data_IF_802251010818
#
_entry.id   IF_802251010818
#
_cell.length_a   1.000
_cell.length_b   1.000
_cell.length_c   1.000
_cell.angle_alpha   90.00
_cell.angle_beta   90.00
_cell.angle_gamma   90.00
#
_symmetry.space_group_name_H-M   'P 1'
#
loop_
_entity.id
_entity.type
_entity.pdbx_description
1 polymer ?
#
# COMPACT_ATOMS: atom_id res chain seq x y z
N UNK A 1 31.22 -20.57 10.43
CA UNK A 1 31.36 -19.71 11.06
C UNK A 1 30.21 -18.72 10.47
N UNK A 2 29.27 -18.10 11.24
CA UNK A 2 28.00 -17.08 10.58
C UNK A 2 27.08 -17.68 11.24
N UNK A 3 26.35 -17.37 12.42
CA UNK A 3 25.34 -17.34 12.61
C UNK A 3 24.55 -16.01 12.42
N UNK A 4 23.46 -16.71 11.61
CA UNK A 4 22.83 -15.60 11.80
C UNK A 4 21.75 -15.43 12.63
N UNK A 5 21.58 -13.94 13.43
CA UNK A 5 21.20 -13.73 14.36
C UNK A 5 19.59 -13.91 14.36
N UNK A 6 18.72 -14.74 14.61
CA UNK A 6 17.44 -14.40 14.72
C UNK A 6 17.05 -13.43 15.33
N UNK A 7 16.26 -12.44 15.32
CA UNK A 7 15.79 -11.13 15.96
C UNK A 7 14.26 -11.81 16.07
N UNK A 8 13.61 -12.12 17.22
CA UNK A 8 12.83 -12.52 17.40
C UNK A 8 11.86 -11.09 17.19
N UNK A 9 10.56 -11.74 17.12
CA UNK A 9 9.56 -10.24 16.73
C UNK A 9 9.39 -9.88 18.50
N UNK A 10 9.36 -11.11 19.81
CA UNK A 10 9.55 -10.06 21.01
C UNK A 10 10.59 -8.85 21.37
N UNK A 11 12.09 -9.39 20.58
CA UNK A 11 13.16 -8.37 20.72
C UNK A 11 12.60 -7.17 20.17
N UNK A 12 12.14 -7.19 19.15
CA UNK A 12 11.40 -6.09 18.27
C UNK A 12 10.97 -5.16 19.08
N UNK A 13 9.77 -5.64 19.89
CA UNK A 13 8.65 -4.88 20.61
C UNK A 13 9.41 -4.83 22.13
N UNK A 14 9.95 -5.62 22.77
CA UNK A 14 11.08 -5.24 23.86
C UNK A 14 11.75 -3.98 23.61
N UNK A 15 12.10 -3.84 22.43
CA UNK A 15 13.32 -2.89 22.03
C UNK A 15 11.93 -1.15 21.94
N UNK A 16 10.98 -2.03 21.41
CA UNK A 16 9.90 -0.29 21.53
C UNK A 16 9.28 -0.03 22.28
N UNK A 17 9.26 -1.22 23.59
CA UNK A 17 8.79 -0.83 24.81
C UNK A 17 9.80 0.14 25.59
N UNK A 18 11.18 -0.11 25.25
CA UNK A 18 12.36 0.60 26.25
C UNK A 18 12.89 1.68 25.57
N UNK A 19 12.27 2.47 23.84
CA UNK A 19 12.54 3.18 23.35
C UNK A 19 11.31 4.63 23.99
N UNK A 20 10.78 4.23 24.77
CA UNK A 20 9.72 5.02 25.03
C UNK A 20 8.59 5.90 24.40
N UNK A 21 8.52 5.18 22.81
CA UNK A 21 7.51 5.48 21.96
C UNK A 21 6.11 5.12 22.44
N UNK A 22 6.09 3.55 23.01
CA UNK A 22 4.46 3.60 23.66
C UNK A 22 4.20 4.15 25.20
N UNK A 23 4.88 5.45 25.33
CA UNK A 23 4.34 6.25 26.74
C UNK A 23 3.08 6.32 26.61
N UNK A 24 2.26 5.29 27.35
CA UNK A 24 0.78 5.64 27.49
C UNK A 24 0.65 6.59 28.35
N UNK A 25 0.70 8.20 27.69
CA UNK A 25 0.16 9.37 28.57
C UNK A 25 -1.20 8.82 29.28
N UNK A 26 -1.46 9.25 30.38
CA UNK A 26 -2.98 9.03 31.08
C UNK A 26 -3.28 10.24 30.68
N UNK A 27 -4.66 10.55 29.73
CA UNK A 27 -5.32 11.78 29.48
C UNK A 27 -5.54 12.60 30.56
N UNK A 28 -4.85 13.53 30.29
CA UNK A 28 -5.23 14.98 31.60
C UNK A 28 -5.48 16.34 30.87
N UNK A 29 -6.90 16.58 30.83
CA UNK A 29 -7.56 16.84 29.97
C UNK A 29 -7.86 18.82 30.68
N UNK A 30 -7.67 19.80 30.04
CA UNK A 30 -7.54 20.93 30.43
C UNK A 30 -7.90 21.64 31.38
N UNK A 31 -7.31 22.54 31.94
CA UNK A 31 -7.33 23.85 32.97
C UNK A 31 -8.90 24.54 32.11
N UNK A 32 -9.57 24.47 33.35
CA UNK A 32 -9.82 26.13 33.00
C UNK A 32 -10.74 25.77 34.77
N UNK A 33 -10.97 27.22 35.44
CA UNK A 33 -10.60 27.83 36.25
C UNK A 33 -11.47 28.30 37.85
N UNK A 34 -12.17 27.38 38.88
CA UNK A 34 -12.61 28.05 39.78
C UNK A 34 -13.05 26.44 40.83
N UNK A 35 -13.31 26.99 41.67
CA UNK A 35 -12.34 26.76 43.02
C UNK A 35 -12.41 25.45 43.94
N UNK A 36 -11.45 25.11 45.09
CA UNK A 36 -11.36 23.97 45.53
C UNK A 36 -12.23 23.95 46.87
N UNK A 37 -12.37 22.88 47.43
CA UNK A 37 -12.82 22.20 48.26
C UNK A 37 -12.68 20.29 48.39
N UNK A 38 -11.98 20.38 49.44
CA UNK A 38 -11.11 19.09 49.40
C UNK A 38 -12.06 17.82 50.28
N UNK A 39 -11.44 16.90 49.81
CA UNK A 39 -11.46 15.42 50.51
C UNK A 39 -12.93 14.12 49.89
N UNK A 40 -12.17 13.24 49.44
CA UNK A 40 -13.37 11.64 49.80
C UNK A 40 -13.85 11.81 48.55
N UNK A 41 -13.23 11.09 48.00
CA UNK A 41 -13.82 9.53 46.85
C UNK A 41 -14.35 10.16 45.43
N UNK A 42 -13.32 10.31 44.90
CA UNK A 42 -13.41 10.85 43.56
C UNK A 42 -12.73 9.83 42.78
N UNK A 43 -13.18 8.18 43.26
CA UNK A 43 -12.75 7.52 42.16
C UNK A 43 -13.20 7.71 40.91
N UNK A 44 -12.58 7.70 39.64
CA UNK A 44 -13.12 7.99 38.45
C UNK A 44 -14.41 7.12 38.04
N UNK A 45 -15.60 7.11 38.16
CA UNK A 45 -16.72 6.29 38.58
C UNK A 45 -16.75 5.46 37.59
N UNK A 46 -16.23 5.19 36.41
CA UNK A 46 -15.66 4.65 35.73
C UNK A 46 -14.57 3.57 35.58
N UNK A 47 -13.80 3.38 36.69
CA UNK A 47 -12.79 2.83 37.29
C UNK A 47 -12.92 1.97 38.16
N UNK A 48 -14.08 2.63 39.04
CA UNK A 48 -15.07 1.66 40.10
C UNK A 48 -16.03 0.82 39.76
N UNK A 49 -16.42 1.18 37.83
CA UNK A 49 -17.28 0.07 37.32
C UNK A 49 -16.58 -1.27 36.60
N UNK A 50 -15.36 -0.55 36.21
CA UNK A 50 -14.79 -1.48 35.31
C UNK A 50 -13.78 -2.42 36.62
N UNK A 51 -13.43 -1.99 37.45
CA UNK A 51 -12.30 -2.69 38.44
C UNK A 51 -10.86 -2.78 38.26
N UNK A 52 -9.89 -2.86 38.32
CA UNK A 52 -8.14 -3.32 38.61
C UNK A 52 -7.89 -4.12 37.58
N UNK A 53 -7.07 -3.75 36.78
CA UNK A 53 -6.66 -4.36 35.48
C UNK A 53 -6.10 -5.83 35.74
N UNK A 54 -7.01 -6.64 35.69
CA UNK A 54 -6.49 -8.19 35.87
C UNK A 54 -6.01 -8.79 35.13
N UNK A 55 -5.47 -10.11 35.42
CA UNK A 55 -4.72 -10.87 34.57
C UNK A 55 -5.72 -11.62 33.53
N UNK A 56 -6.85 -11.64 33.54
CA UNK A 56 -7.89 -12.09 32.66
C UNK A 56 -8.20 -11.11 31.57
N UNK A 57 -8.44 -9.38 31.87
CA UNK A 57 -8.75 -8.39 31.19
C UNK A 57 -7.12 -8.26 30.25
N UNK A 58 -5.76 -8.51 30.90
CA UNK A 58 -4.78 -8.83 29.70
C UNK A 58 -4.49 -9.85 29.23
N UNK A 59 -4.96 -11.03 29.33
CA UNK A 59 -5.15 -12.38 28.15
C UNK A 59 -6.37 -11.85 27.22
N UNK A 60 -7.63 -11.47 27.39
CA UNK A 60 -7.87 -10.97 26.76
C UNK A 60 -7.74 -9.72 25.96
N UNK A 61 -7.21 -8.74 25.77
CA UNK A 61 -6.76 -8.19 25.50
C UNK A 61 -5.26 -8.23 24.54
N UNK A 62 -4.49 -9.36 24.95
CA UNK A 62 -4.22 -9.77 24.05
C UNK A 62 -4.13 -10.90 22.70
N UNK A 63 -5.70 -11.53 23.51
CA UNK A 63 -6.15 -12.39 22.35
C UNK A 63 -6.67 -11.86 21.66
N UNK A 64 -7.30 -10.55 21.74
CA UNK A 64 -8.23 -9.50 20.87
C UNK A 64 -6.91 -8.58 19.82
N UNK A 65 -5.58 -8.27 19.94
CA UNK A 65 -4.58 -7.86 19.44
C UNK A 65 -4.24 -9.16 18.47
N UNK A 66 -4.03 -10.40 18.84
CA UNK A 66 -3.43 -11.55 18.51
C UNK A 66 -4.62 -11.86 17.01
N UNK A 67 -5.80 -11.50 16.84
CA UNK A 67 -6.58 -11.75 16.31
C UNK A 67 -6.76 -10.53 15.04
N UNK A 68 -6.66 -9.11 15.90
CA UNK A 68 -6.74 -8.17 14.95
C UNK A 68 -5.25 -7.74 14.07
N UNK A 69 -4.02 -8.68 14.07
CA UNK A 69 -2.68 -8.57 13.54
C UNK A 69 -2.61 -8.82 12.20
N UNK A 70 -3.53 -10.48 11.71
CA UNK A 70 -3.89 -10.73 10.27
C UNK A 70 -4.63 -9.56 9.61
N UNK A 71 -5.43 -8.87 9.80
CA UNK A 71 -6.31 -7.66 9.84
C UNK A 71 -5.62 -6.27 9.07
N UNK A 72 -4.53 -5.85 10.11
CA UNK A 72 -3.63 -5.33 9.26
C UNK A 72 -2.89 -5.42 8.52
N UNK A 73 -2.27 -6.15 8.90
CA UNK A 73 -1.41 -6.84 7.42
C UNK A 73 -2.01 -6.56 5.90
N UNK A 74 -3.17 -7.39 5.95
CA UNK A 74 -3.84 -7.87 4.85
C UNK A 74 -4.49 -5.78 4.10
N UNK A 75 -5.22 -5.11 5.31
CA UNK A 75 -4.99 -3.58 5.22
C UNK A 75 -3.84 -3.01 4.36
N UNK A 76 -2.53 -3.38 4.57
CA UNK A 76 -1.46 -2.75 4.30
C UNK A 76 -0.71 -3.25 2.98
N UNK A 77 -1.27 -4.41 2.93
CA UNK A 77 -0.71 -5.45 1.24
C UNK A 77 -0.75 -4.62 -0.18
N UNK A 78 -2.06 -4.01 0.06
CA UNK A 78 -1.93 -3.09 -1.03
C UNK A 78 -0.45 -2.42 -1.63
N UNK A 79 -0.17 -1.50 -0.79
CA UNK A 79 0.82 -0.52 -0.91
C UNK A 79 2.18 -1.22 -0.83
N UNK A 80 2.44 -2.54 -0.81
CA UNK A 80 3.39 -3.29 -1.29
C UNK A 80 3.18 -3.71 -2.73
N UNK A 81 2.18 -4.25 -2.85
CA UNK A 81 2.10 -4.95 -4.09
C UNK A 81 1.30 -3.77 -5.28
N UNK A 82 1.14 -2.46 -4.94
CA UNK A 82 0.71 -2.04 -6.08
C UNK A 82 1.83 -0.82 -5.80
N UNK A 83 2.84 -1.12 -5.84
CA UNK A 83 4.42 -0.25 -5.96
C UNK A 83 4.17 0.04 -7.66
N UNK A 84 4.35 1.43 -8.07
CA UNK A 84 4.46 1.90 -9.55
C UNK A 84 5.81 1.23 -10.23
N UNK A 85 5.57 0.53 -10.84
CA UNK A 85 6.53 0.15 -11.82
C UNK A 85 6.55 0.76 -13.08
N UNK A 86 8.31 1.48 -13.83
CA UNK A 86 8.18 1.47 -15.33
C UNK A 86 7.63 0.48 -16.07
N UNK A 87 6.52 1.00 -17.54
CA UNK A 87 5.92 -0.01 -17.95
C UNK A 87 6.25 1.32 -19.65
N UNK A 88 6.23 0.54 -20.73
CA UNK A 88 6.46 0.76 -21.91
C UNK A 88 5.16 -0.18 -23.13
N UNK A 89 4.97 0.13 -24.44
CA UNK A 89 3.87 -0.93 -24.89
C UNK A 89 4.48 -1.59 -25.08
N UNK A 90 3.67 -2.95 -25.30
CA UNK A 90 4.43 -3.88 -25.61
C UNK A 90 4.86 -4.64 -27.12
N UNK A 91 5.78 -4.85 -27.42
CA UNK A 91 6.59 -4.98 -28.85
C UNK A 91 6.10 -5.83 -29.73
N UNK A 92 5.81 -5.87 -31.18
CA UNK A 92 5.52 -6.52 -32.11
C UNK A 92 6.76 -7.94 -32.14
N UNK A 93 5.58 -8.96 -32.25
CA UNK A 93 6.80 -10.12 -32.33
C UNK A 93 7.86 -10.09 -33.24
N UNK A 94 7.50 -9.33 -34.46
CA UNK A 94 8.89 -8.97 -35.74
C UNK A 94 9.56 -7.89 -34.76
N UNK A 95 9.98 -7.59 -33.55
CA UNK A 95 10.52 -6.69 -33.18
C UNK A 95 10.85 -7.20 -32.18
N UNK A 96 11.11 -8.50 -31.46
CA UNK A 96 10.99 -9.01 -30.10
C UNK A 96 12.25 -9.21 -29.74
N UNK A 97 13.26 -9.36 -30.57
CA UNK A 97 15.09 -8.85 -30.20
C UNK A 97 15.36 -7.97 -30.08
N UNK A 98 14.98 -6.62 -30.22
CA UNK A 98 15.09 -5.28 -30.36
C UNK A 98 15.46 -4.81 -28.83
N UNK A 99 16.23 -4.65 -28.55
CA UNK A 99 16.33 -4.11 -26.97
C UNK A 99 15.15 -3.25 -26.32
N UNK A 100 15.02 -3.18 -25.48
CA UNK A 100 14.02 -2.05 -24.55
C UNK A 100 14.00 -0.73 -24.75
N UNK A 101 15.49 -0.66 -24.38
CA UNK A 101 15.46 1.09 -24.54
C UNK A 101 15.46 1.69 -25.77
N UNK A 102 15.98 0.79 -27.00
CA UNK A 102 15.97 1.17 -28.36
C UNK A 102 14.37 1.06 -29.16
N UNK A 103 13.53 0.23 -28.47
CA UNK A 103 12.11 0.34 -28.97
C UNK A 103 11.40 1.24 -28.51
N UNK A 104 11.58 1.74 -26.88
CA UNK A 104 10.88 2.94 -26.25
C UNK A 104 11.46 3.87 -27.13
N UNK A 105 12.93 4.64 -27.17
CA UNK A 105 13.36 5.40 -27.76
C UNK A 105 12.46 6.34 -28.87
N UNK A 106 12.54 4.78 -30.02
CA UNK A 106 11.76 5.04 -31.43
C UNK A 106 9.86 4.77 -31.22
N UNK A 107 9.39 4.33 -30.34
CA UNK A 107 8.23 3.98 -30.91
C UNK A 107 7.58 5.14 -29.62
N UNK A 108 7.87 5.48 -28.42
CA UNK A 108 7.19 6.44 -27.32
C UNK A 108 8.24 7.63 -26.93
N UNK A 109 8.49 8.51 -27.84
CA UNK A 109 9.06 9.55 -27.19
C UNK A 109 8.31 10.78 -25.92
N UNK A 110 7.14 10.64 -26.46
CA UNK A 110 6.11 11.65 -25.65
C UNK A 110 6.05 10.60 -24.23
N UNK A 111 5.07 10.10 -24.01
CA UNK A 111 4.77 9.42 -23.10
C UNK A 111 4.47 7.93 -23.13
N UNK A 112 4.31 7.14 -21.99
CA UNK A 112 4.37 6.15 -22.12
C UNK A 112 3.34 4.93 -22.54
N UNK A 113 1.56 6.08 -22.53
CA UNK A 113 0.70 5.82 -22.81
C UNK A 113 0.16 5.43 -24.18
N UNK A 114 0.79 6.19 -25.16
CA UNK A 114 1.27 5.97 -26.79
C UNK A 114 2.26 5.79 -27.39
N UNK A 115 1.73 5.11 -28.46
CA UNK A 115 2.73 4.42 -28.96
C UNK A 115 2.44 5.29 -30.59
N UNK A 116 4.14 4.87 -31.04
CA UNK A 116 4.06 5.49 -32.39
C UNK A 116 2.63 4.50 -33.55
N UNK A 117 2.79 4.60 -34.38
CA UNK A 117 1.63 3.57 -35.76
C UNK A 117 3.09 3.13 -36.39
N UNK A 118 3.02 1.73 -36.30
CA UNK A 118 4.52 1.30 -37.04
C UNK A 118 3.86 1.13 -38.62
N UNK A 119 4.98 1.68 -39.61
CA UNK A 119 4.79 1.66 -40.66
C UNK A 119 4.96 -0.62 -41.27
N UNK A 120 4.04 -0.95 -42.37
CA UNK A 120 4.46 -2.15 -43.10
C UNK A 120 5.90 -2.54 -43.04
N UNK A 121 6.12 -3.53 -42.41
CA UNK A 121 7.55 -4.04 -43.10
C UNK A 121 8.70 -3.36 -42.00
N UNK A 122 8.69 -2.91 -41.05
CA UNK A 122 9.34 -2.60 -40.29
C UNK A 122 10.64 -3.98 -39.76
N UNK A 123 11.75 -3.57 -39.45
CA UNK A 123 12.66 -4.35 -39.14
C UNK A 123 13.66 -3.69 -37.95
N UNK A 124 13.98 -4.80 -37.01
CA UNK A 124 14.99 -4.56 -36.13
C UNK A 124 16.39 -4.09 -36.59
N UNK A 125 16.95 -4.42 -37.92
CA UNK A 125 18.01 -3.50 -38.54
C UNK A 125 17.74 -1.92 -38.62
N UNK A 126 16.57 -1.87 -39.39
CA UNK A 126 16.25 -0.34 -39.64
C UNK A 126 15.76 0.51 -38.66
N UNK A 127 15.69 -0.05 -37.18
CA UNK A 127 15.74 0.88 -35.91
C UNK A 127 17.34 1.02 -35.14
N UNK A 128 17.92 0.21 -35.41
CA UNK A 128 18.90 0.01 -34.94
C UNK A 128 19.76 1.36 -35.75
N UNK A 129 20.16 0.96 -37.20
CA UNK A 129 20.36 1.83 -38.10
C UNK A 129 19.81 3.24 -38.49
N UNK A 130 18.98 3.66 -37.59
CA UNK A 130 18.37 4.94 -37.34
C UNK A 130 17.88 5.31 -38.65
N UNK A 131 17.29 4.36 -39.49
CA UNK A 131 16.93 4.46 -41.18
C UNK A 131 15.28 4.17 -41.11
N UNK A 132 15.05 3.56 -40.19
CA UNK A 132 13.17 3.36 -39.90
C UNK A 132 12.58 4.49 -40.10
N UNK A 133 11.23 4.76 -41.30
CA UNK A 133 10.70 5.85 -41.08
C UNK A 133 9.97 5.92 -39.89
N UNK A 134 10.00 7.65 -39.73
CA UNK A 134 9.18 8.17 -38.76
C UNK A 134 8.19 8.69 -38.86
N UNK A 135 6.67 8.53 -38.35
CA UNK A 135 5.26 8.73 -38.56
C UNK A 135 5.17 9.22 -37.62
N UNK A 136 4.86 10.85 -37.54
CA UNK A 136 4.33 11.39 -36.76
C UNK A 136 3.10 11.83 -36.10
N UNK A 137 2.39 10.28 -35.96
CA UNK A 137 1.16 10.02 -35.49
C UNK A 137 1.20 8.87 -34.56
N UNK A 138 0.51 9.02 -33.47
CA UNK A 138 0.40 8.25 -32.51
C UNK A 138 -0.97 7.52 -32.08
N UNK A 139 -0.91 6.45 -31.41
CA UNK A 139 -1.99 5.56 -31.20
C UNK A 139 -2.15 4.62 -29.93
N UNK A 140 -3.19 4.90 -28.97
CA UNK A 140 -3.12 4.61 -27.50
C UNK A 140 -2.67 2.86 -27.80
N UNK A 141 -1.94 2.44 -26.58
CA UNK A 141 -1.70 1.36 -26.57
C UNK A 141 -2.55 0.36 -25.86
N UNK A 142 -2.44 -0.73 -26.32
CA UNK A 142 -3.48 -1.70 -25.65
C UNK A 142 -3.26 -3.09 -24.86
N UNK A 143 -1.72 -2.77 -25.08
CA UNK A 143 -0.95 -4.28 -24.22
C UNK A 143 0.23 -3.82 -24.14
N UNK A 144 1.23 -3.91 -22.21
CA UNK A 144 1.70 -3.37 -21.72
C UNK A 144 2.90 -3.85 -21.63
N UNK A 145 4.17 -4.56 -21.20
CA UNK A 145 5.57 -4.52 -21.12
C UNK A 145 5.81 -3.78 -19.68
N UNK A 146 6.16 -4.44 -18.43
CA UNK A 146 6.66 -3.82 -17.07
C UNK A 146 7.88 -4.23 -17.07
N UNK A 147 8.89 -3.59 -16.44
CA UNK A 147 10.29 -3.48 -15.74
C UNK A 147 10.06 -4.43 -14.06
N UNK A 148 10.38 -5.52 -14.29
CA UNK A 148 10.14 -6.63 -13.28
C UNK A 148 11.63 -6.61 -12.58
N UNK A 149 12.38 -6.11 -12.99
CA UNK A 149 13.94 -6.30 -12.39
C UNK A 149 14.07 -5.78 -10.45
N UNK A 150 13.33 -4.61 -10.11
CA UNK A 150 13.38 -3.89 -8.61
C UNK A 150 12.36 -5.07 -7.86
N UNK A 151 11.31 -5.07 -8.62
CA UNK A 151 10.05 -5.41 -7.84
C UNK A 151 9.60 -6.89 -8.27
N UNK A 152 9.80 -7.26 -9.24
CA UNK A 152 9.07 -8.25 -9.33
C UNK A 152 7.16 -8.27 -10.24
N UNK A 153 6.51 -9.24 -10.09
CA UNK A 153 5.20 -8.94 -10.57
C UNK A 153 4.42 -8.10 -9.02
N UNK A 154 4.01 -7.13 -9.88
CA UNK A 154 3.12 -6.13 -9.48
C UNK A 154 1.24 -6.19 -9.73
N UNK A 155 0.48 -5.81 -8.50
CA UNK A 155 -1.33 -5.73 -8.91
C UNK A 155 -1.86 -4.82 -10.22
N UNK A 156 -0.58 -3.78 -10.07
CA UNK A 156 -0.57 -2.59 -11.11
C UNK A 156 -0.21 -3.60 -12.84
N UNK A 157 0.71 -4.39 -12.79
CA UNK A 157 1.31 -5.20 -13.91
C UNK A 157 0.63 -6.32 -14.06
N UNK A 158 0.03 -7.05 -13.36
CA UNK A 158 -1.01 -8.30 -14.01
C UNK A 158 -2.22 -7.77 -14.42
N UNK A 159 -2.61 -6.71 -14.14
CA UNK A 159 -4.08 -5.80 -14.15
C UNK A 159 -4.31 -4.85 -15.13
N UNK A 160 -3.08 -4.76 -15.58
CA UNK A 160 -2.68 -3.45 -16.43
C UNK A 160 -3.71 -2.03 -16.08
N UNK A 161 -2.89 -1.47 -14.47
CA UNK A 161 -4.09 -0.48 -13.71
C UNK A 161 -2.81 0.86 -14.42
N UNK A 162 -2.66 1.00 -15.84
CA UNK A 162 -1.81 1.95 -16.12
C UNK A 162 -2.78 2.69 -17.00
N UNK A 163 -2.82 4.25 -17.64
CA UNK A 163 -3.31 4.81 -18.31
C UNK A 163 -4.61 5.47 -18.14
N UNK A 164 -5.46 4.64 -19.16
CA UNK A 164 -6.77 4.60 -19.16
C UNK A 164 -7.46 4.12 -17.35
N UNK A 165 -6.61 3.47 -17.18
CA UNK A 165 -7.35 2.06 -16.49
C UNK A 165 -6.49 2.56 -14.23
N UNK A 166 -5.49 3.44 -14.61
CA UNK A 166 -5.00 4.01 -13.70
C UNK A 166 -5.80 4.44 -12.51
N UNK A 167 -7.00 5.22 -12.48
CA UNK A 167 -7.96 5.43 -12.12
C UNK A 167 -8.44 4.18 -11.27
N UNK A 168 -8.69 2.78 -11.66
CA UNK A 168 -9.23 1.84 -11.25
C UNK A 168 -8.26 1.34 -9.76
N UNK A 169 -6.76 1.66 -9.70
CA UNK A 169 -6.28 1.45 -8.19
C UNK A 169 -6.78 2.57 -7.07
N UNK A 170 -7.29 4.20 -7.35
CA UNK A 170 -7.71 4.70 -6.65
C UNK A 170 -9.10 4.80 -6.60
N UNK A 171 -9.91 3.65 -7.48
CA UNK A 171 -11.00 3.34 -6.65
C UNK A 171 -11.43 2.52 -5.76
N UNK A 172 -10.53 1.51 -5.95
CA UNK A 172 -10.13 0.11 -5.05
C UNK A 172 -10.30 0.94 -3.71
N UNK A 173 -9.14 1.63 -3.51
CA UNK A 173 -9.20 2.27 -2.03
C UNK A 173 -9.94 3.01 -1.36
N UNK A 174 -10.66 3.76 -2.15
CA UNK A 174 -12.21 4.82 -2.08
C UNK A 174 -13.21 3.07 -1.36
N UNK A 175 -13.51 2.31 -2.56
CA UNK A 175 -14.60 1.66 -1.81
C UNK A 175 -13.81 0.42 -0.71
N UNK A 176 -12.74 0.59 -0.68
CA UNK A 176 -11.87 -0.16 0.43
C UNK A 176 -11.70 0.69 1.92
N UNK A 177 -12.19 2.10 2.05
CA UNK A 177 -12.16 2.83 3.36
C UNK A 177 -13.81 3.03 3.28
N UNK A 178 -14.85 3.45 2.33
CA UNK A 178 -15.85 3.28 2.53
C UNK A 178 -16.75 1.82 3.06
N UNK A 179 -16.04 0.67 2.67
CA UNK A 179 -16.14 -0.63 3.51
C UNK A 179 -16.18 -0.53 5.17
N UNK A 180 -14.86 0.11 5.56
CA UNK A 180 -14.28 0.26 6.45
C UNK A 180 -15.35 0.91 7.17
N UNK A 181 -15.82 2.19 6.79
CA UNK A 181 -16.66 2.93 7.53
C UNK A 181 -17.84 2.42 7.95
N UNK A 182 -18.45 1.69 7.02
CA UNK A 182 -19.80 1.10 7.21
C UNK A 182 -19.70 0.03 7.87
N UNK A 183 -18.38 -0.82 8.00
CA UNK A 183 -18.61 -2.02 9.23
C UNK A 183 -18.08 -1.47 10.78
N UNK A 184 -17.68 -0.30 10.80
CA UNK A 184 -17.80 0.78 11.64
C UNK A 184 -19.29 0.68 12.51
N UNK A 185 -19.93 1.42 11.61
CA UNK A 185 -20.86 2.09 11.98
C UNK A 185 -22.33 0.77 12.31
N UNK A 186 -22.37 -0.34 11.55
CA UNK A 186 -22.44 -1.06 11.54
C UNK A 186 -22.88 -1.71 12.98
N UNK A 187 -21.88 -2.32 12.89
CA UNK A 187 -20.67 -2.90 14.61
C UNK A 187 -20.75 -2.60 15.55
N UNK A 188 -20.93 -0.73 15.88
CA UNK A 188 -21.19 -0.43 16.56
C UNK A 188 -22.00 -0.14 17.27
N UNK A 189 -23.75 -0.38 16.09
CA UNK A 189 -24.91 -0.54 16.61
C UNK A 189 -25.21 -1.97 16.84
N UNK A 190 -24.70 -3.14 16.13
CA UNK A 190 -24.75 -4.17 16.59
C UNK A 190 -24.26 -4.59 18.18
N UNK A 191 -22.98 -3.91 18.48
CA UNK A 191 -22.67 -3.99 20.05
C UNK A 191 -23.26 -3.39 20.94
N UNK A 192 -24.18 -2.13 20.57
CA UNK A 192 -25.10 -1.51 21.27
C UNK A 192 -25.91 -2.08 21.72
N UNK A 193 -26.77 -3.42 21.15
CA UNK A 193 -28.01 -4.05 21.03
C UNK A 193 -28.13 -5.38 21.92
#
# INVERSE_FOLDING_TARGET
MGEVNKLTFQDFMRKCFKMGLFKIIPSQGSKEKHPEVTNEDDSDVVSTIIGDYGRWQLLMTFLLSLFSFPCTFHIYLPTFTAKATKFWCQRPENLSSLPVDDWINYSQPVDACSIRILPAGITVESILNNTAPLLDSFQKCTQWEYDKSEVGETIISEWNLVCDNANLTSLGEVVFLVGVGVGGVVGGWISDK
#
